data_IF_649395442475
#
_entry.id   IF_649395442475
#
_cell.length_a   1.000
_cell.length_b   1.000
_cell.length_c   1.000
_cell.angle_alpha   90.00
_cell.angle_beta   90.00
_cell.angle_gamma   90.00
#
_symmetry.space_group_name_H-M   'P 1'
#
loop_
_entity.id
_entity.type
_entity.pdbx_description
1 polymer ?
#
# COMPACT_ATOMS: atom_id res chain seq x y z
N UNK A 1 -5.95 8.79 7.65
CA UNK A 1 -6.82 9.45 7.06
C UNK A 1 -7.95 8.54 7.04
N UNK A 2 -9.14 9.56 7.16
CA UNK A 2 -10.06 8.84 7.21
C UNK A 2 -10.06 7.92 8.89
N UNK A 3 -10.24 6.87 8.34
CA UNK A 3 -10.55 5.41 9.65
C UNK A 3 -9.51 4.64 9.53
N UNK A 4 -8.12 5.43 8.89
CA UNK A 4 -6.91 3.95 8.47
C UNK A 4 -5.93 5.48 9.19
N UNK A 5 -4.74 4.07 9.72
CA UNK A 5 -3.06 4.61 10.23
C UNK A 5 -2.58 4.58 8.87
N UNK A 6 -1.94 5.43 8.02
CA UNK A 6 -1.05 4.50 6.93
C UNK A 6 0.58 5.24 7.38
N UNK A 7 1.12 4.23 6.94
CA UNK A 7 2.69 4.25 7.08
C UNK A 7 3.32 4.32 6.42
N UNK A 8 3.88 5.24 5.84
CA UNK A 8 4.87 5.35 4.55
C UNK A 8 6.39 4.88 5.16
N UNK A 9 7.39 3.97 4.53
CA UNK A 9 8.36 3.29 4.42
C UNK A 9 9.44 4.02 3.07
N UNK A 10 10.52 3.69 2.92
CA UNK A 10 10.98 3.78 1.79
C UNK A 10 11.16 1.95 1.05
N UNK A 11 10.90 2.15 -0.29
CA UNK A 11 10.56 0.60 -0.60
C UNK A 11 11.87 -0.06 -0.48
N UNK A 12 11.69 -1.62 0.29
CA UNK A 12 13.08 -2.20 0.60
C UNK A 12 13.54 -3.28 -0.27
N UNK A 13 14.68 -3.60 -0.98
CA UNK A 13 15.20 -4.69 -1.18
C UNK A 13 15.34 -6.23 -0.02
N UNK A 14 14.17 -6.68 -0.33
CA UNK A 14 13.83 -7.54 0.90
C UNK A 14 15.58 -9.02 0.75
N UNK A 15 16.26 -8.68 -0.30
CA UNK A 15 18.08 -9.45 -0.08
C UNK A 15 18.71 -8.80 -0.01
N UNK A 16 18.57 -7.41 0.10
CA UNK A 16 19.62 -6.58 0.80
C UNK A 16 18.93 -5.50 1.14
N UNK A 17 18.52 -5.73 3.02
CA UNK A 17 17.62 -4.33 3.70
C UNK A 17 18.61 -3.04 3.80
N UNK A 18 19.99 -2.93 2.85
CA UNK A 18 20.62 -2.30 3.32
C UNK A 18 20.77 -1.21 1.81
N UNK A 19 20.42 -1.84 0.91
CA UNK A 19 19.84 -1.03 -0.36
C UNK A 19 18.87 -0.52 -0.43
N UNK A 20 18.30 0.87 0.11
CA UNK A 20 17.54 1.71 0.14
C UNK A 20 17.80 2.65 -1.27
N UNK A 21 16.51 3.40 -1.49
CA UNK A 21 16.45 4.75 -2.17
C UNK A 21 16.73 6.01 -1.37
N UNK A 22 17.35 6.34 -2.11
CA UNK A 22 18.10 8.04 -1.67
C UNK A 22 17.01 9.03 -0.93
N UNK A 23 15.56 8.47 -1.95
CA UNK A 23 14.16 9.36 -1.32
C UNK A 23 13.23 8.93 -1.78
N UNK A 24 12.06 9.06 -1.40
CA UNK A 24 10.72 8.63 -1.44
C UNK A 24 9.64 9.96 -1.68
N UNK A 25 8.23 9.81 -2.44
CA UNK A 25 7.70 10.21 -2.59
C UNK A 25 5.89 9.80 -2.51
N UNK A 26 4.85 10.50 -2.07
CA UNK A 26 3.69 9.88 -2.15
C UNK A 26 2.93 11.47 -1.85
N UNK A 27 1.66 11.40 -3.06
CA UNK A 27 0.35 11.81 -2.55
C UNK A 27 -0.63 10.82 -2.79
N UNK A 28 -1.06 11.29 -1.55
CA UNK A 28 -2.60 10.69 -1.13
C UNK A 28 -3.94 11.42 -1.01
N UNK A 29 -5.01 10.40 -2.43
CA UNK A 29 -6.49 11.09 -1.54
C UNK A 29 -7.22 10.17 -1.15
N UNK A 30 -7.95 10.24 -0.23
CA UNK A 30 -8.90 8.77 0.03
C UNK A 30 -10.40 9.52 -0.86
N UNK A 31 -10.93 8.48 -1.85
CA UNK A 31 -11.75 8.87 -2.79
C UNK A 31 -13.05 8.43 -2.32
N UNK A 32 -13.15 7.07 -1.01
CA UNK A 32 -14.55 6.63 -0.86
C UNK A 32 -13.97 6.40 0.98
N UNK A 33 -14.78 5.42 1.64
CA UNK A 33 -14.66 5.07 3.09
C UNK A 33 -13.18 4.24 3.31
N UNK A 34 -12.99 3.29 2.41
CA UNK A 34 -11.85 2.17 2.12
C UNK A 34 -11.60 2.26 0.70
N UNK A 35 -11.56 3.37 0.10
CA UNK A 35 -10.74 3.72 -1.58
C UNK A 35 -9.56 4.78 -1.16
N UNK A 36 -8.42 4.41 -1.92
CA UNK A 36 -7.52 5.73 -2.08
C UNK A 36 -7.01 5.93 -3.71
N UNK A 37 -6.72 6.80 -3.62
CA UNK A 37 -5.45 6.87 -5.16
C UNK A 37 -4.20 7.42 -4.48
N UNK A 38 -3.28 6.94 -4.73
CA UNK A 38 -1.78 7.35 -4.38
C UNK A 38 -0.82 7.29 -5.63
N UNK A 39 -0.81 8.42 -5.67
CA UNK A 39 0.65 8.75 -6.24
C UNK A 39 1.96 8.72 -5.23
N UNK A 40 3.11 7.99 -5.99
CA UNK A 40 4.18 7.64 -5.56
C UNK A 40 5.23 7.44 -6.28
N UNK A 41 6.39 6.48 -5.15
CA UNK A 41 7.77 6.39 -6.34
C UNK A 41 8.46 6.21 -4.95
N UNK A 42 9.56 5.31 -4.88
CA UNK A 42 10.38 4.64 -4.40
C UNK A 42 9.62 4.29 -2.53
N UNK A 43 8.87 4.17 -2.46
CA UNK A 43 7.86 3.85 -1.25
C UNK A 43 7.16 2.72 -0.79
N UNK A 44 6.83 2.36 0.33
CA UNK A 44 5.51 1.00 0.43
C UNK A 44 4.90 1.81 1.59
N UNK A 45 3.71 1.41 2.00
CA UNK A 45 2.52 2.21 2.72
C UNK A 45 2.00 0.90 3.30
N UNK A 46 2.12 0.68 4.54
CA UNK A 46 0.96 -0.37 5.31
C UNK A 46 -0.20 0.40 5.63
N UNK A 47 -1.41 0.08 5.90
CA UNK A 47 -2.36 0.23 6.98
C UNK A 47 -2.84 -0.66 7.94
N UNK A 48 -3.17 0.24 8.69
CA UNK A 48 -3.92 0.07 10.14
C UNK A 48 -5.27 0.49 10.81
N UNK A 49 -5.85 -0.49 11.23
CA UNK A 49 -7.07 0.61 11.71
C UNK A 49 -7.02 1.36 12.91
N UNK A 50 -7.52 2.62 12.62
CA UNK A 50 -7.61 3.89 13.51
C UNK A 50 -9.00 3.59 14.43
N UNK A 51 -9.98 2.76 14.10
CA UNK A 51 -11.04 3.00 14.68
C UNK A 51 -11.25 1.59 15.52
N UNK A 52 -9.98 0.20 15.29
CA UNK A 52 -10.57 -0.72 16.59
C UNK A 52 -8.86 -1.39 16.48
N UNK A 53 -8.04 -1.31 17.10
CA UNK A 53 -6.50 -1.59 17.10
C UNK A 53 -6.36 -3.52 17.08
N UNK A 54 -7.49 -4.11 17.31
CA UNK A 54 -7.78 -4.84 17.36
C UNK A 54 -8.04 -5.91 15.65
N UNK A 55 -8.39 -4.90 14.88
CA UNK A 55 -8.57 -4.95 13.26
C UNK A 55 -7.07 -4.96 12.74
N UNK A 56 -7.00 -6.17 11.39
CA UNK A 56 -6.30 -5.97 10.45
C UNK A 56 -6.34 -5.66 9.29
N UNK A 57 -6.32 -4.33 9.05
CA UNK A 57 -6.43 -4.39 7.26
C UNK A 57 -5.28 -4.94 6.04
N UNK A 58 -6.46 -5.59 5.85
CA UNK A 58 -6.07 -6.08 3.79
C UNK A 58 -5.97 -4.96 3.03
N UNK A 59 -5.48 -5.48 1.81
CA UNK A 59 -5.36 -4.82 0.92
C UNK A 59 -6.69 -5.75 -0.70
N UNK A 60 -7.76 -4.75 -0.65
CA UNK A 60 -8.73 -5.83 -1.37
C UNK A 60 -8.35 -6.09 -2.99
N UNK A 61 -8.09 -5.18 -3.18
CA UNK A 61 -7.43 -4.42 -4.89
C UNK A 61 -6.74 -3.70 -4.83
N UNK A 62 -5.45 -3.72 -5.51
CA UNK A 62 -4.90 -2.72 -5.60
C UNK A 62 -4.37 -2.97 -7.50
N UNK A 63 -5.08 -1.76 -8.24
CA UNK A 63 -4.71 -0.99 -9.56
C UNK A 63 -3.73 0.05 -9.68
N UNK A 64 -3.09 -0.42 -10.52
CA UNK A 64 -1.55 0.21 -11.49
C UNK A 64 -2.96 0.93 -12.57
N UNK A 65 -2.69 2.30 -12.73
CA UNK A 65 -3.46 3.09 -13.52
C UNK A 65 -3.14 4.43 -13.76
N UNK A 66 -4.26 4.68 -14.84
CA UNK A 66 -4.14 6.92 -15.23
C UNK A 66 -5.29 7.17 -15.14
N UNK A 67 -5.57 8.46 -14.95
CA UNK A 67 -6.57 9.57 -15.14
C UNK A 67 -6.66 9.55 -16.83
N UNK A 68 -7.55 9.47 -17.69
CA UNK A 68 -7.53 9.85 -18.99
C UNK A 68 -8.73 10.57 -19.21
N UNK A 69 -9.12 11.80 -19.30
CA UNK A 69 -10.39 13.07 -19.16
C UNK A 69 -11.00 12.85 -18.33
N UNK A 70 -10.20 12.91 -17.14
CA UNK A 70 -10.86 12.52 -16.05
C UNK A 70 -11.83 11.51 -15.25
N UNK A 71 -11.71 10.32 -16.27
CA UNK A 71 -11.61 9.04 -15.68
C UNK A 71 -10.60 7.75 -15.48
N UNK A 72 -10.70 7.21 -14.42
CA UNK A 72 -9.63 5.98 -13.95
C UNK A 72 -9.31 5.02 -15.34
N UNK A 73 -8.61 4.78 -16.31
CA UNK A 73 -8.07 3.72 -16.96
C UNK A 73 -7.44 2.44 -16.18
N UNK A 74 -7.34 1.85 -15.58
CA UNK A 74 -7.24 0.33 -15.03
C UNK A 74 -6.28 -0.10 -16.09
N UNK A 75 -4.98 -0.01 -15.37
CA UNK A 75 -3.57 -0.88 -16.09
C UNK A 75 -3.72 -2.56 -15.70
N UNK A 76 -2.71 -2.86 -14.76
CA UNK A 76 -2.46 -4.41 -13.90
C UNK A 76 -3.30 -3.79 -12.92
N UNK A 77 -3.59 -5.20 -12.54
CA UNK A 77 -3.66 -5.18 -10.90
C UNK A 77 -2.73 -5.37 -10.05
N UNK A 78 -2.75 -5.17 -9.28
CA UNK A 78 -0.94 -5.85 -8.46
C UNK A 78 -1.90 -6.63 -7.47
N UNK A 79 -1.33 -8.12 -6.80
CA UNK A 79 -1.38 -8.96 -6.17
C UNK A 79 -0.22 -10.02 -5.86
N UNK A 80 -0.33 -10.79 -4.83
CA UNK A 80 0.76 -11.74 -4.30
C UNK A 80 2.09 -11.11 -4.29
N UNK A 81 2.70 -11.56 -4.82
CA UNK A 81 4.12 -11.15 -4.77
C UNK A 81 4.66 -9.64 -4.72
N UNK A 82 3.90 -9.07 -6.07
CA UNK A 82 3.80 -7.76 -6.35
C UNK A 82 3.58 -6.58 -4.72
N UNK A 83 2.64 -7.28 -4.26
CA UNK A 83 2.28 -6.16 -2.74
C UNK A 83 2.87 -7.16 -1.62
N UNK A 84 3.27 -7.92 -1.60
CA UNK A 84 3.97 -9.13 -0.63
C UNK A 84 5.01 -8.04 -0.11
N UNK A 85 5.50 -7.75 1.57
CA UNK A 85 6.78 -7.14 2.25
C UNK A 85 7.04 -8.08 3.33
N UNK A 86 5.90 -9.01 4.07
CA UNK A 86 6.53 -10.07 4.69
C UNK A 86 6.17 -11.27 5.00
N UNK A 87 6.97 -12.93 4.63
CA UNK A 87 5.94 -13.94 4.78
C UNK A 87 5.85 -14.55 6.17
N UNK A 88 6.47 -13.85 6.99
CA UNK A 88 6.35 -14.26 8.52
C UNK A 88 5.08 -13.73 9.24
N UNK A 89 4.38 -14.91 8.81
CA UNK A 89 2.73 -14.66 8.94
C UNK A 89 2.53 -14.81 10.49
N UNK A 90 3.65 -15.18 11.59
CA UNK A 90 3.38 -15.15 12.78
C UNK A 90 3.47 -13.64 13.43
N UNK A 91 4.60 -13.14 12.99
CA UNK A 91 4.96 -11.74 13.75
C UNK A 91 3.74 -10.92 13.21
N UNK A 92 3.49 -10.46 11.84
CA UNK A 92 2.68 -10.00 11.33
C UNK A 92 1.40 -9.87 11.63
N UNK A 93 0.47 -11.24 12.27
CA UNK A 93 -0.59 -11.75 12.74
C UNK A 93 -0.55 -10.75 14.17
N UNK A 94 0.66 -11.27 14.91
CA UNK A 94 1.07 -10.39 16.28
C UNK A 94 0.71 -8.91 16.42
N UNK A 95 1.40 -8.55 15.55
CA UNK A 95 1.32 -7.10 15.06
C UNK A 95 -0.26 -6.62 14.18
N UNK A 96 -0.84 -7.08 14.21
CA UNK A 96 -2.57 -6.93 13.31
C UNK A 96 -1.98 -5.99 11.51
N UNK A 97 -0.81 -6.64 10.96
CA UNK A 97 -0.66 -6.66 10.06
C UNK A 97 -0.92 -8.03 9.09
N UNK A 98 -1.29 -7.64 7.51
CA UNK A 98 -1.00 -9.08 7.03
C UNK A 98 0.40 -9.46 5.97
N UNK A 99 1.09 -8.67 6.11
CA UNK A 99 2.71 -8.73 6.00
C UNK A 99 2.37 -8.00 4.41
N UNK A 100 1.39 -7.77 3.50
CA UNK A 100 1.11 -6.53 2.46
C UNK A 100 0.96 -5.29 2.53
N UNK A 101 1.78 -4.39 1.60
CA UNK A 101 1.84 -2.62 1.60
C UNK A 101 1.44 -2.90 0.18
N UNK A 102 0.92 -1.38 -0.05
CA UNK A 102 1.16 -0.35 -1.40
C UNK A 102 2.14 0.23 -1.49
N UNK A 103 2.98 -1.04 -2.90
CA UNK A 103 4.35 -1.04 -3.17
C UNK A 103 4.80 0.52 -4.30
N UNK A 104 5.47 1.33 -3.98
CA UNK A 104 5.93 1.72 -5.81
C UNK A 104 7.43 1.66 -5.44
N UNK A 105 7.84 0.51 -6.48
CA UNK A 105 9.02 0.14 -6.15
C UNK A 105 9.89 0.70 -7.32
N UNK A 106 9.65 1.65 -7.95
CA UNK A 106 10.51 2.53 -9.03
C UNK A 106 10.72 4.08 -8.80
N UNK A 107 11.66 4.85 -8.75
CA UNK A 107 11.61 6.04 -8.79
C UNK A 107 10.42 6.75 -9.45
N UNK A 108 10.26 6.35 -10.71
CA UNK A 108 9.46 7.20 -11.17
C UNK A 108 7.72 7.26 -10.99
N UNK A 109 7.22 8.09 -10.74
CA UNK A 109 5.69 7.99 -10.32
C UNK A 109 4.96 7.49 -11.14
N UNK A 110 4.27 6.33 -10.34
CA UNK A 110 2.95 5.58 -10.66
C UNK A 110 1.58 6.09 -9.76
N UNK A 111 0.27 5.93 -10.27
CA UNK A 111 -1.14 5.84 -9.84
C UNK A 111 -1.41 3.99 -9.52
N UNK A 112 -1.54 4.35 -7.86
CA UNK A 112 -1.98 3.40 -7.77
C UNK A 112 -3.30 3.25 -6.72
N UNK A 113 -4.36 2.77 -7.35
CA UNK A 113 -5.73 3.04 -6.76
C UNK A 113 -6.14 1.44 -6.01
N UNK A 114 -6.38 1.76 -4.80
CA UNK A 114 -6.97 0.69 -3.99
C UNK A 114 -7.57 0.71 -2.81
N UNK A 115 -8.53 -0.87 -2.82
CA UNK A 115 -9.14 -0.54 -1.74
C UNK A 115 -8.80 -1.54 -0.35
N UNK A 116 -9.60 -1.25 0.67
CA UNK A 116 -9.03 -1.98 1.79
C UNK A 116 -10.29 -2.90 2.30
N UNK A 117 -10.02 -3.78 3.50
CA UNK A 117 -11.22 -4.53 4.39
C UNK A 117 -10.25 -4.43 5.52
N UNK A 118 -11.38 -4.46 6.17
CA UNK A 118 -10.76 -5.16 7.86
C UNK A 118 -11.54 -6.41 8.06
N UNK A 119 -10.61 -6.95 8.94
CA UNK A 119 -10.96 -8.43 9.59
C UNK A 119 -10.44 -8.67 11.29
N UNK A 120 -11.20 -9.35 12.21
CA UNK A 120 -10.60 -9.64 13.21
C UNK A 120 -10.01 -11.38 13.22
#
# INVERSE_FOLDING_TARGET
MGDYILTPALVTNRRDPSDLPAQGYAVMMQTGPDEFVVLGGSIQVTFASRTNADETVGLATVEEGVYQSGQWVPGRTLNGDAIMISYDMETQAASKQTGTALRFNAPEASILRVKLYRFE
#
